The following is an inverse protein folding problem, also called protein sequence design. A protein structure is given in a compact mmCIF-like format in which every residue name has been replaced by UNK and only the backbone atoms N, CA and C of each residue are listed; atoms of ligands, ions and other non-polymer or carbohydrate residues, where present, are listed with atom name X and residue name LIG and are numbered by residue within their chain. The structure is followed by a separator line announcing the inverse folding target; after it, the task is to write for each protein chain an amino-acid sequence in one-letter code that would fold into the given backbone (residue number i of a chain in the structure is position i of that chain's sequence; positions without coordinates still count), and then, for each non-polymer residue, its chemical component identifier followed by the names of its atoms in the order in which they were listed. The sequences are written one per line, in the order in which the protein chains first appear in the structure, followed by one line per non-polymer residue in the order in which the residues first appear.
data_IF_091039096938
#
_entry.id   IF_091039096938
#
_cell.length_a   1.000
_cell.length_b   1.000
_cell.length_c   1.000
_cell.angle_alpha   90.00
_cell.angle_beta   90.00
_cell.angle_gamma   90.00
#
_symmetry.space_group_name_H-M   'P 1'
#
loop_
_entity.id
_entity.type
_entity.pdbx_description
1 polymer ?
#
# COMPACT_ATOMS: atom_id res chain seq x y z
N UNK A 1 20.45 29.02 -21.39
CA UNK A 1 18.91 28.70 -19.72
C UNK A 1 18.77 27.43 -20.25
N UNK A 2 19.20 26.69 -21.21
CA UNK A 2 18.67 25.22 -21.54
C UNK A 2 19.23 23.93 -20.90
N UNK A 3 19.94 24.21 -19.40
CA UNK A 3 20.81 23.57 -18.98
C UNK A 3 20.33 22.26 -17.87
N UNK A 4 19.08 23.01 -16.95
CA UNK A 4 18.61 22.66 -15.76
C UNK A 4 17.57 21.73 -15.94
N UNK A 5 16.98 22.06 -17.41
CA UNK A 5 15.85 21.19 -17.70
C UNK A 5 16.35 19.83 -18.72
N UNK A 6 17.19 19.43 -19.23
CA UNK A 6 18.34 18.46 -19.80
C UNK A 6 18.55 17.48 -18.28
N UNK A 7 19.08 18.31 -17.40
CA UNK A 7 19.90 17.84 -16.34
C UNK A 7 18.87 16.87 -15.49
N UNK A 8 17.45 17.37 -15.15
CA UNK A 8 16.14 17.02 -14.58
C UNK A 8 15.71 15.70 -15.82
N UNK A 9 15.02 16.24 -16.69
CA UNK A 9 14.71 14.85 -17.61
C UNK A 9 15.96 13.97 -17.47
N UNK A 10 17.16 14.12 -17.71
CA UNK A 10 18.25 12.70 -17.23
C UNK A 10 18.08 12.31 -15.98
N UNK A 11 17.54 12.59 -15.01
CA UNK A 11 17.86 12.19 -13.64
C UNK A 11 16.83 11.23 -13.60
N UNK A 12 15.49 12.12 -13.93
CA UNK A 12 14.30 11.38 -13.92
C UNK A 12 14.40 10.31 -14.84
N UNK A 13 14.77 10.06 -15.91
CA UNK A 13 14.72 9.11 -16.41
C UNK A 13 16.01 8.05 -16.05
N UNK A 14 16.87 8.75 -15.29
CA UNK A 14 17.96 7.86 -14.13
C UNK A 14 17.24 6.94 -13.44
N UNK A 15 16.28 7.58 -12.82
CA UNK A 15 15.57 7.18 -11.94
C UNK A 15 14.57 6.12 -12.22
N UNK A 16 13.92 6.18 -13.58
CA UNK A 16 12.87 5.70 -14.33
C UNK A 16 13.62 4.37 -14.23
N UNK A 17 14.64 4.34 -15.14
CA UNK A 17 15.39 3.25 -15.21
C UNK A 17 16.28 2.42 -14.30
N UNK A 18 16.05 2.78 -12.96
CA UNK A 18 16.93 2.47 -11.97
C UNK A 18 15.23 1.75 -11.30
N UNK A 19 14.50 1.97 -11.45
CA UNK A 19 13.19 1.57 -10.80
C UNK A 19 12.45 0.08 -11.76
N UNK A 20 12.99 0.30 -12.86
CA UNK A 20 12.65 -0.47 -13.97
C UNK A 20 13.75 -1.61 -14.25
N UNK A 21 14.90 -1.22 -13.80
CA UNK A 21 15.88 -2.28 -13.80
C UNK A 21 15.50 -3.02 -12.03
N UNK A 22 15.09 -2.44 -11.48
CA UNK A 22 15.18 -3.24 -10.23
C UNK A 22 13.77 -3.76 -10.08
N UNK A 23 12.57 -3.58 -11.07
CA UNK A 23 11.59 -4.31 -11.18
C UNK A 23 12.24 -5.72 -12.26
N UNK A 24 12.84 -5.81 -13.13
CA UNK A 24 13.92 -6.71 -13.68
C UNK A 24 14.70 -7.44 -13.09
N UNK A 25 15.43 -6.96 -11.97
CA UNK A 25 16.28 -8.42 -11.34
C UNK A 25 15.69 -8.19 -10.42
N UNK A 26 14.41 -7.88 -9.62
CA UNK A 26 13.50 -8.44 -8.64
C UNK A 26 12.93 -9.95 -9.49
N UNK A 27 12.28 -9.40 -10.19
CA UNK A 27 12.12 -10.71 -10.99
C UNK A 27 13.10 -11.77 -11.32
N UNK A 28 14.31 -12.05 -11.38
CA UNK A 28 15.52 -12.72 -11.35
C UNK A 28 15.90 -13.31 -10.27
N UNK A 29 15.94 -12.84 -9.51
CA UNK A 29 16.57 -13.38 -8.15
C UNK A 29 15.35 -13.97 -7.02
N UNK A 30 14.92 -15.41 -6.75
CA UNK A 30 14.25 -15.45 -5.97
C UNK A 30 14.70 -15.87 -4.57
N UNK A 31 16.12 -15.12 -3.71
CA UNK A 31 16.32 -15.38 -2.53
C UNK A 31 17.00 -14.72 -1.61
N UNK A 32 16.83 -13.16 -2.35
CA UNK A 32 17.69 -12.23 -1.46
C UNK A 32 16.50 -11.03 -1.56
N UNK A 33 15.23 -10.91 -1.38
CA UNK A 33 14.97 -10.13 -1.52
C UNK A 33 14.04 -9.51 -0.09
N UNK A 34 14.54 -9.59 0.95
CA UNK A 34 14.16 -9.88 2.15
C UNK A 34 14.72 -8.76 3.20
N UNK A 35 16.30 -8.43 2.48
CA UNK A 35 17.51 -7.27 3.48
C UNK A 35 17.19 -6.47 2.60
N UNK A 36 16.65 -5.87 1.64
CA UNK A 36 16.38 -4.12 1.12
C UNK A 36 14.96 -4.00 2.05
N UNK A 37 15.43 -2.57 2.52
CA UNK A 37 13.70 -2.44 3.19
C UNK A 37 12.99 -1.35 2.19
N UNK A 38 13.06 -2.17 0.81
CA UNK A 38 12.52 -1.39 -0.18
C UNK A 38 11.06 -0.72 -0.26
N UNK A 39 10.17 -1.52 0.21
CA UNK A 39 8.83 -1.02 0.41
C UNK A 39 8.66 0.26 1.22
N UNK A 40 9.59 -0.21 2.39
CA UNK A 40 9.89 1.36 3.56
C UNK A 40 10.19 2.56 2.97
N UNK A 41 11.04 2.42 2.21
CA UNK A 41 12.00 3.68 1.14
C UNK A 41 10.72 4.15 0.28
N UNK A 42 9.94 3.29 -0.75
CA UNK A 42 8.85 3.70 -1.06
C UNK A 42 7.87 4.13 -0.87
N UNK A 43 7.82 3.95 0.55
CA UNK A 43 6.33 4.76 1.42
C UNK A 43 6.97 5.80 1.58
N UNK A 44 8.48 5.99 2.68
CA UNK A 44 9.01 7.63 2.32
C UNK A 44 9.30 8.47 1.29
N UNK A 45 9.27 7.31 0.44
CA UNK A 45 9.38 8.42 -1.04
C UNK A 45 8.13 9.02 -1.61
N UNK A 46 6.85 8.02 -1.29
CA UNK A 46 5.45 8.42 -1.48
C UNK A 46 5.02 9.78 -0.79
N UNK A 47 5.72 9.67 0.51
CA UNK A 47 5.28 10.82 1.78
C UNK A 47 6.37 12.12 1.89
N UNK A 48 7.25 12.02 0.55
CA UNK A 48 8.35 13.09 0.44
C UNK A 48 9.05 13.12 1.52
N UNK A 49 9.38 11.95 2.11
CA UNK A 49 10.24 11.39 3.51
C UNK A 49 11.58 10.92 3.04
N UNK A 50 11.92 10.14 1.98
CA UNK A 50 13.17 9.46 1.24
C UNK A 50 14.26 10.35 0.93
N UNK A 51 15.17 9.04 0.90
CA UNK A 51 16.53 10.02 0.61
C UNK A 51 16.99 10.69 -0.57
N UNK A 52 16.45 11.74 -0.36
CA UNK A 52 16.87 12.61 -1.34
C UNK A 52 16.71 13.99 -0.85
N UNK A 53 16.96 15.57 -2.27
CA UNK A 53 16.11 16.41 -2.08
C UNK A 53 14.57 16.56 -2.32
N UNK A 54 14.46 17.12 -1.30
CA UNK A 54 12.77 17.80 -1.67
C UNK A 54 12.41 17.82 -2.88
N UNK A 55 11.55 16.88 -3.72
CA UNK A 55 11.38 17.14 -5.12
C UNK A 55 10.01 17.72 -5.22
N UNK A 56 10.10 19.32 -5.31
CA UNK A 56 9.26 20.18 -5.74
C UNK A 56 7.90 19.75 -6.88
N UNK A 57 8.44 19.08 -7.63
CA UNK A 57 7.26 18.28 -8.74
C UNK A 57 6.90 16.95 -7.86
N UNK A 58 5.22 16.92 -8.07
CA UNK A 58 5.18 15.72 -7.83
C UNK A 58 5.63 14.18 -8.77
N UNK A 59 5.44 13.57 -8.13
CA UNK A 59 5.88 12.16 -8.96
C UNK A 59 5.15 11.81 -9.74
N UNK A 60 5.57 11.55 -11.10
CA UNK A 60 4.18 11.42 -12.01
C UNK A 60 3.56 10.42 -12.31
N UNK A 61 4.43 9.33 -11.33
CA UNK A 61 3.92 7.53 -11.25
C UNK A 61 3.79 7.32 -9.83
N UNK A 62 3.26 7.91 -8.92
CA UNK A 62 3.13 6.97 -7.54
C UNK A 62 2.12 6.00 -7.96
N UNK A 63 1.53 5.83 -8.81
CA UNK A 63 0.44 4.57 -9.23
C UNK A 63 1.85 3.52 -9.38
N UNK A 64 2.73 3.79 -9.90
CA UNK A 64 3.61 2.19 -10.06
C UNK A 64 4.36 2.14 -8.66
N UNK A 65 4.60 2.95 -7.72
CA UNK A 65 5.33 3.25 -6.37
C UNK A 65 4.62 2.26 -5.58
N UNK A 66 3.29 2.67 -6.09
CA UNK A 66 1.84 2.09 -4.88
C UNK A 66 2.40 0.45 -5.63
N UNK A 67 1.84 0.06 -6.78
CA UNK A 67 1.76 -0.83 -7.06
C UNK A 67 3.16 -2.19 -6.89
N UNK A 68 4.48 -1.33 -7.03
CA UNK A 68 5.37 -2.04 -6.76
C UNK A 68 5.36 -2.45 -5.07
N UNK A 69 5.17 -1.45 -3.90
CA UNK A 69 4.81 -1.75 -2.59
C UNK A 69 4.31 -2.89 -2.55
N UNK A 70 2.58 -2.60 -3.12
CA UNK A 70 1.73 -3.54 -3.42
C UNK A 70 2.40 -4.85 -3.39
N UNK A 71 3.12 -5.49 -4.73
CA UNK A 71 3.72 -7.03 -4.85
C UNK A 71 4.69 -7.55 -3.84
N UNK A 72 5.21 -6.13 -2.89
CA UNK A 72 6.60 -6.38 -2.31
C UNK A 72 5.92 -6.62 -0.73
N UNK A 73 4.65 -6.08 -0.56
CA UNK A 73 4.19 -6.66 0.89
C UNK A 73 3.31 -7.51 0.98
N UNK A 74 2.27 -8.22 -0.32
CA UNK A 74 1.59 -8.82 -0.47
C UNK A 74 2.30 -10.63 -0.81
N UNK A 75 3.69 -10.34 -0.61
CA UNK A 75 4.76 -11.68 -0.91
C UNK A 75 5.44 -11.84 1.18
N UNK A 76 5.02 -11.14 2.56
CA UNK A 76 5.68 -10.82 3.53
C UNK A 76 4.82 -11.70 4.28
N UNK A 77 5.06 -12.09 5.24
CA UNK A 77 4.23 -12.40 6.28
C UNK A 77 3.62 -11.39 7.46
N UNK A 78 2.29 -10.77 7.27
CA UNK A 78 1.47 -9.88 8.38
C UNK A 78 1.06 -10.66 9.44
N UNK A 79 1.10 -11.78 9.85
CA UNK A 79 0.17 -12.46 10.33
C UNK A 79 0.23 -11.80 12.13
N UNK A 80 1.13 -11.23 12.63
CA UNK A 80 1.15 -10.86 13.87
C UNK A 80 0.68 -9.23 13.86
N UNK A 81 -0.09 -9.25 12.62
CA UNK A 81 -0.62 -8.11 12.88
C UNK A 81 -2.69 -8.22 13.03
N UNK A 82 -2.56 -9.78 12.80
CA UNK A 82 -3.86 -10.47 12.48
C UNK A 82 -4.73 -10.80 13.33
N UNK A 83 -5.62 -11.00 13.58
CA UNK A 83 -6.52 -10.82 14.72
C UNK A 83 -8.12 -11.30 14.32
N UNK A 84 -8.52 -12.30 14.79
CA UNK A 84 -10.12 -13.10 14.20
C UNK A 84 -10.83 -12.20 15.34
N UNK A 85 -12.16 -11.72 14.74
CA UNK A 85 -13.43 -10.80 15.40
C UNK A 85 -13.52 -12.10 16.52
N UNK A 86 -14.23 -13.62 16.14
CA UNK A 86 -14.11 -14.55 16.76
C UNK A 86 -12.68 -14.89 17.60
N UNK A 87 -13.14 -15.04 18.79
CA UNK A 87 -11.92 -15.45 19.79
C UNK A 87 -11.68 -16.68 19.59
N UNK A 88 -13.12 -17.43 19.11
CA UNK A 88 -12.76 -19.35 19.22
C UNK A 88 -12.52 -19.85 17.60
N UNK A 89 -13.00 -18.60 16.64
CA UNK A 89 -12.11 -18.93 15.57
C UNK A 89 -10.49 -18.84 15.32
N UNK A 90 -10.07 -19.50 14.23
CA UNK A 90 -8.76 -19.49 13.56
C UNK A 90 -9.26 -18.16 12.81
N UNK A 91 -7.57 -17.58 12.94
CA UNK A 91 -7.27 -16.87 11.98
C UNK A 91 -7.57 -17.07 10.25
N UNK A 92 -8.39 -16.70 9.29
CA UNK A 92 -8.51 -16.68 8.27
C UNK A 92 -7.41 -16.84 7.24
N UNK A 93 -6.90 -17.60 6.32
CA UNK A 93 -6.15 -17.28 5.64
C UNK A 93 -6.39 -16.01 4.31
N UNK A 94 -5.39 -15.38 4.05
CA UNK A 94 -5.42 -14.23 3.56
C UNK A 94 -5.48 -14.12 1.84
N UNK A 95 -6.66 -14.51 1.24
CA UNK A 95 -6.67 -14.61 -0.35
C UNK A 95 -6.26 -13.35 -0.98
N UNK A 96 -5.72 -12.32 -0.67
CA UNK A 96 -4.71 -11.68 -1.16
C UNK A 96 -3.37 -11.41 -1.55
N UNK A 97 -3.16 -12.76 -0.96
CA UNK A 97 -1.72 -12.96 -1.15
C UNK A 97 -1.00 -13.07 -2.56
N UNK A 98 0.10 -12.82 -2.97
CA UNK A 98 0.60 -12.96 -4.19
C UNK A 98 0.70 -14.22 -4.51
N UNK A 99 -0.21 -14.18 -6.15
CA UNK A 99 -0.29 -15.83 -6.63
C UNK A 99 1.09 -16.62 -6.74
N UNK A 100 2.25 -15.86 -6.84
CA UNK A 100 3.25 -16.37 -7.34
C UNK A 100 3.76 -16.79 -6.17
N UNK A 101 3.50 -16.93 -4.86
CA UNK A 101 4.27 -16.98 -3.29
C UNK A 101 3.73 -18.22 -3.02
N UNK A 102 4.08 -19.21 -2.53
CA UNK A 102 3.62 -20.42 -1.32
C UNK A 102 3.25 -19.66 -0.29
N UNK A 103 2.17 -19.48 0.76
CA UNK A 103 2.16 -19.19 1.73
C UNK A 103 3.65 -19.46 2.71
N UNK A 104 3.30 -20.79 2.83
CA UNK A 104 4.58 -21.54 3.61
C UNK A 104 6.05 -20.58 3.70
N UNK A 105 6.15 -19.61 2.30
CA UNK A 105 7.45 -18.98 3.01
C UNK A 105 7.50 -17.84 2.51
N UNK A 106 6.61 -17.55 3.39
CA UNK A 106 6.72 -15.69 3.89
C UNK A 106 7.10 -15.53 4.56
N UNK A 107 7.80 -14.26 4.25
CA UNK A 107 9.32 -13.86 5.67
C UNK A 107 8.27 -12.78 6.25
N UNK A 108 8.66 -12.64 7.47
CA UNK A 108 8.03 -11.41 8.54
C UNK A 108 8.43 -9.68 7.57
N UNK A 109 7.69 -8.97 7.72
CA UNK A 109 7.82 -7.38 7.34
C UNK A 109 9.43 -7.24 8.16
N UNK A 110 10.38 -6.01 7.91
CA UNK A 110 11.22 -5.65 7.97
C UNK A 110 10.40 -4.39 9.52
N UNK A 111 10.70 -4.22 10.47
CA UNK A 111 10.31 -3.24 11.57
C UNK A 111 9.79 -1.68 11.00
N UNK A 112 11.05 -1.35 10.22
CA UNK A 112 10.70 -0.63 9.40
C UNK A 112 9.75 -0.21 8.30
N UNK A 113 9.45 -1.11 7.69
CA UNK A 113 8.25 -1.38 7.22
C UNK A 113 7.18 -1.39 7.47
N UNK A 114 6.61 -2.36 8.80
CA UNK A 114 5.90 -2.53 9.42
C UNK A 114 5.66 -1.13 10.10
N UNK A 115 6.38 -0.08 10.55
CA UNK A 115 5.89 0.96 11.24
C UNK A 115 5.15 2.06 10.00
N UNK A 116 5.94 2.40 8.89
CA UNK A 116 5.33 2.68 7.68
C UNK A 116 3.86 2.41 7.07
N UNK A 117 3.37 1.28 7.30
CA UNK A 117 2.81 0.52 6.47
C UNK A 117 1.40 0.83 7.62
N UNK A 118 1.23 0.31 9.00
CA UNK A 118 0.59 -0.54 10.22
C UNK A 118 0.15 0.61 10.95
N UNK A 119 1.25 1.62 11.44
CA UNK A 119 1.65 3.01 12.37
C UNK A 119 1.28 4.29 12.16
N UNK A 120 1.47 4.36 10.34
CA UNK A 120 1.79 5.65 10.38
C UNK A 120 0.25 5.93 9.33
N UNK A 121 -0.78 6.51 9.87
CA UNK A 121 -1.78 6.82 8.95
C UNK A 121 -1.76 8.07 7.66
N UNK A 122 -0.40 8.79 7.76
CA UNK A 122 -0.09 9.45 6.95
C UNK A 122 -0.03 8.28 5.68
N UNK A 123 0.48 7.46 5.31
CA UNK A 123 0.60 6.76 4.37
C UNK A 123 -0.95 6.11 3.89
N UNK A 124 -1.67 6.38 4.76
CA UNK A 124 -3.14 5.58 4.32
C UNK A 124 -3.74 7.14 3.40
N UNK A 125 -3.72 8.01 4.09
CA UNK A 125 -3.77 8.89 3.18
C UNK A 125 -3.68 9.08 2.06
N UNK A 126 -1.96 8.71 1.71
CA UNK A 126 -1.26 9.14 0.34
C UNK A 126 -2.06 7.90 -0.30
N UNK A 127 -2.36 6.83 -0.10
CA UNK A 127 -3.17 6.05 -0.89
C UNK A 127 -4.38 6.08 -1.24
N UNK A 128 -5.18 6.72 -0.11
CA UNK A 128 -6.18 7.59 -0.85
C UNK A 128 -6.73 8.16 -1.56
N UNK A 129 -5.80 9.77 -1.46
CA UNK A 129 -5.70 11.01 -2.41
C UNK A 129 -4.88 10.64 -3.87
N UNK A 130 -4.42 9.71 -4.08
CA UNK A 130 -3.83 9.14 -5.22
C UNK A 130 -4.72 8.51 -5.95
N UNK A 131 -6.00 9.13 -7.09
CA UNK A 131 -7.17 8.90 -7.92
C UNK A 131 -6.81 7.80 -8.67
N UNK A 132 -5.48 7.68 -9.04
CA UNK A 132 -4.99 6.95 -10.33
C UNK A 132 -4.40 5.74 -9.63
N UNK A 133 -4.76 5.37 -8.36
CA UNK A 133 -4.69 3.97 -7.46
C UNK A 133 -5.08 2.90 -8.27
N UNK A 134 -4.15 1.83 -8.80
CA UNK A 134 -4.35 0.45 -9.58
C UNK A 134 -4.94 -0.27 -8.88
N UNK A 135 -5.34 -1.51 -9.33
CA UNK A 135 -6.34 -2.42 -8.82
C UNK A 135 -5.17 -3.31 -7.29
N UNK A 136 -3.39 -3.15 -7.75
CA UNK A 136 -3.11 -3.36 -7.04
C UNK A 136 -2.70 -2.74 -5.80
N UNK A 137 -2.65 -1.49 -5.99
CA UNK A 137 -3.03 -0.55 -4.75
C UNK A 137 -4.31 -0.99 -3.89
N UNK A 138 -5.20 -1.09 -4.41
CA UNK A 138 -6.69 -1.41 -3.89
C UNK A 138 -6.52 -2.73 -3.25
N UNK A 139 -5.74 -3.75 -3.34
CA UNK A 139 -5.41 -5.40 -3.79
C UNK A 139 -4.27 -4.79 -2.26
N UNK A 140 -3.77 -4.37 -2.55
CA UNK A 140 -3.04 -3.77 -0.81
C UNK A 140 -3.19 -3.15 0.48
N UNK A 141 -4.62 -2.31 0.45
CA UNK A 141 -5.32 -1.83 1.29
C UNK A 141 -6.65 -3.71 1.51
N UNK A 142 -6.92 -4.05 0.74
CA UNK A 142 -7.45 -5.26 0.75
C UNK A 142 -6.49 -6.48 1.90
N UNK A 143 -5.53 -6.51 1.24
CA UNK A 143 -4.24 -7.55 1.62
C UNK A 143 -4.13 -7.25 3.26
N UNK A 144 -4.24 -5.88 3.65
CA UNK A 144 -3.18 -5.42 4.86
C UNK A 144 -4.61 -5.01 5.90
N UNK A 145 -5.93 -5.04 5.60
CA UNK A 145 -7.12 -4.74 6.31
C UNK A 145 -7.57 -6.00 6.88
N UNK A 146 -7.36 -7.12 6.15
CA UNK A 146 -7.63 -9.04 5.99
C UNK A 146 -7.64 -9.13 7.38
N UNK A 147 -8.59 -9.13 8.60
CA UNK A 147 -8.28 -10.15 9.71
C UNK A 147 -7.50 -9.23 10.56
N UNK A 148 -7.34 -7.79 10.01
CA UNK A 148 -6.24 -6.71 10.94
C UNK A 148 -7.44 -5.35 11.64
N UNK A 149 -8.03 -5.67 12.55
CA UNK A 149 -8.90 -4.69 13.13
C UNK A 149 -8.37 -3.62 13.04
N UNK A 150 -6.91 -3.64 13.69
CA UNK A 150 -6.52 -2.03 13.77
C UNK A 150 -6.05 -1.41 12.34
N UNK A 151 -5.40 -1.98 11.18
CA UNK A 151 -5.71 -0.95 9.74
C UNK A 151 -6.46 -0.94 9.49
N UNK A 152 -8.16 -1.83 9.13
CA UNK A 152 -9.41 -1.89 8.76
C UNK A 152 -9.97 -0.43 9.18
N UNK A 153 -9.87 -0.31 10.62
CA UNK A 153 -10.40 0.76 11.13
C UNK A 153 -10.16 1.94 10.97
N UNK A 154 -8.52 1.82 10.93
CA UNK A 154 -7.65 3.04 10.55
C UNK A 154 -8.41 3.91 8.90
N UNK A 155 -8.36 2.57 8.35
CA UNK A 155 -8.46 2.81 6.76
C UNK A 155 -9.98 3.12 6.54
N UNK A 156 -10.41 2.70 7.40
CA UNK A 156 -12.25 2.82 6.87
C UNK A 156 -12.33 4.67 7.58
N UNK A 157 -11.99 4.77 8.62
CA UNK A 157 -12.16 5.84 9.10
C UNK A 157 -11.77 7.43 8.40
N UNK A 158 -10.65 7.29 7.72
CA UNK A 158 -9.76 8.16 6.76
C UNK A 158 -10.64 8.18 5.59
N UNK A 159 -11.08 6.76 4.82
CA UNK A 159 -12.10 6.91 3.99
C UNK A 159 -13.63 7.19 3.89
N UNK A 160 -13.66 7.40 5.02
CA UNK A 160 -15.43 8.46 5.46
C UNK A 160 -14.79 9.72 5.54
N UNK A 161 -13.85 9.97 6.33
CA UNK A 161 -13.51 11.61 6.31
C UNK A 161 -13.46 12.08 4.68
N UNK A 162 -12.34 11.40 3.95
CA UNK A 162 -12.57 11.82 2.51
C UNK A 162 -13.99 11.95 1.75
N UNK A 163 -14.69 10.83 2.27
CA UNK A 163 -16.28 10.71 1.43
C UNK A 163 -17.11 11.76 1.71
N UNK A 164 -16.61 12.25 3.36
CA UNK A 164 -17.36 13.21 4.08
C UNK A 164 -17.16 14.75 3.27
N UNK A 165 -15.84 14.93 2.80
CA UNK A 165 -15.27 16.23 2.58
C UNK A 165 -14.19 16.46 0.54
N UNK A 166 -14.27 15.26 0.48
CA UNK A 166 -14.15 15.49 -0.95
C UNK A 166 -15.06 15.93 -2.09
N UNK A 167 -13.93 16.86 -3.68
CA UNK A 167 -14.91 17.22 -4.49
C UNK A 167 -15.57 16.21 -5.30
N UNK A 168 -17.00 16.49 -5.80
CA UNK A 168 -17.71 16.00 -7.12
C UNK A 168 -16.83 15.16 -7.57
N UNK A 169 -15.58 15.34 -8.46
CA UNK A 169 -15.26 14.44 -9.25
C UNK A 169 -14.08 13.18 -8.70
N UNK A 170 -13.99 13.79 -7.48
CA UNK A 170 -12.90 12.30 -6.73
C UNK A 170 -14.05 11.61 -5.73
N UNK A 171 -15.55 12.20 -5.81
CA UNK A 171 -16.32 11.12 -5.00
C UNK A 171 -16.58 9.65 -5.36
N UNK A 172 -16.55 9.32 -6.54
CA UNK A 172 -16.59 8.07 -7.28
C UNK A 172 -15.44 7.42 -6.63
N UNK A 173 -14.41 8.15 -7.05
CA UNK A 173 -13.15 7.14 -6.32
C UNK A 173 -13.23 6.65 -5.00
N UNK A 174 -13.28 7.73 -4.01
CA UNK A 174 -13.57 7.34 -2.31
C UNK A 174 -14.57 6.31 -2.10
N UNK A 175 -15.70 6.72 -2.72
CA UNK A 175 -17.20 5.63 -2.44
C UNK A 175 -16.75 3.94 -3.20
N UNK A 176 -16.05 3.90 -4.17
CA UNK A 176 -15.39 2.64 -4.74
C UNK A 176 -14.35 2.05 -3.69
N UNK A 177 -13.40 2.76 -3.40
CA UNK A 177 -12.64 2.38 -2.34
C UNK A 177 -13.23 1.99 -1.08
N UNK A 178 -13.84 2.61 -0.86
CA UNK A 178 -15.04 2.37 1.03
C UNK A 178 -15.59 0.90 0.41
N UNK A 179 -15.99 0.72 -1.06
CA UNK A 179 -17.33 -0.71 -1.05
C UNK A 179 -16.08 -1.57 -0.80
N UNK A 180 -14.99 -1.27 -1.34
CA UNK A 180 -13.95 -2.86 -1.79
C UNK A 180 -13.64 -2.66 -0.01
N UNK A 181 -13.34 -1.97 0.50
CA UNK A 181 -13.13 -2.39 2.30
C UNK A 181 -14.26 -3.10 2.86
N UNK A 182 -16.07 -2.57 2.28
CA UNK A 182 -16.97 -3.06 3.20
C UNK A 182 -16.94 -4.66 2.66
N UNK A 183 -16.48 -4.80 1.62
CA UNK A 183 -16.75 -6.37 0.65
C UNK A 183 -15.96 -7.24 0.95
N UNK A 184 -15.39 -6.54 1.84
CA UNK A 184 -13.94 -8.07 2.44
C UNK A 184 -14.62 -9.04 3.42
N UNK A 185 -14.38 -10.32 2.65
CA UNK A 185 -15.27 -11.32 3.62
C UNK A 185 -14.57 -11.86 4.64
N UNK A 186 -13.81 -11.34 5.30
CA UNK A 186 -12.73 -11.65 6.49
C UNK A 186 -14.25 -12.09 7.76
N UNK A 187 -13.51 -11.97 9.00
CA UNK A 187 -14.27 -12.44 10.44
C UNK A 187 -14.84 -10.79 10.50
N UNK A 188 -14.11 -10.03 10.60
CA UNK A 188 -14.12 -8.65 10.63
C UNK A 188 -15.51 -7.79 9.88
N UNK A 189 -16.24 -8.15 8.58
CA UNK A 189 -16.97 -7.70 7.76
C UNK A 189 -18.29 -7.32 8.15
N UNK A 190 -18.61 -7.91 9.11
CA UNK A 190 -19.94 -7.06 9.87
C UNK A 190 -19.66 -5.76 10.46
N UNK A 191 -18.49 -5.95 11.50
CA UNK A 191 -18.23 -5.06 12.17
C UNK A 191 -17.80 -3.75 11.25
N UNK A 192 -17.14 -4.14 10.33
CA UNK A 192 -17.03 -3.11 9.20
C UNK A 192 -17.93 -2.18 8.75
N UNK A 193 -18.94 -2.82 8.39
CA UNK A 193 -20.57 -2.43 7.73
C UNK A 193 -20.74 -1.60 9.30
N UNK A 194 -21.35 -1.97 10.41
CA UNK A 194 -22.09 -1.57 11.61
C UNK A 194 -21.18 -0.09 11.50
N UNK A 195 -19.86 -0.37 11.74
CA UNK A 195 -18.85 1.13 12.17
C UNK A 195 -18.96 2.10 10.81
N UNK A 196 -19.36 1.51 9.42
CA UNK A 196 -19.79 2.63 8.38
C UNK A 196 -21.07 3.23 8.30
N UNK A 197 -21.72 2.70 9.19
CA UNK A 197 -23.34 3.33 9.32
C UNK A 197 -23.55 4.23 10.53
N UNK A 198 -22.70 3.99 11.75
CA UNK A 198 -23.22 4.53 12.96
C UNK A 198 -22.05 5.88 13.03
#
# INVERSE_FOLDING_TARGET
SLSKENLHQVKKSENIMALLSLERNISKNKLKKHHLNVPAIFMKVALDEGPGPQIKYQYPDLSKLHQVVSHLIRSCDVSSRCQSSDHTSPIKANIYIDSHVASESLMPLTPECDEYLFNRVSYIKRLIEDTNIDEDGITLLRYCSWENPHFSRSLLAELLWHCGYAYWHDMRHHTEMLLQLLLIEDSWQNHRIHNAIL
#
